data_IF_863397255729
#
_entry.id   IF_863397255729
#
_cell.length_a   1.000
_cell.length_b   1.000
_cell.length_c   1.000
_cell.angle_alpha   90.00
_cell.angle_beta   90.00
_cell.angle_gamma   90.00
#
_symmetry.space_group_name_H-M   'P 1'
#
loop_
_entity.id
_entity.type
_entity.pdbx_description
1 polymer ?
#
# COMPACT_ATOMS: atom_id res chain seq x y z
N UNK A 1 20.69 -9.69 -5.56
CA UNK A 1 20.65 -8.70 -5.89
C UNK A 1 19.86 -8.65 -7.18
N UNK A 2 19.89 -6.98 -7.21
CA UNK A 2 18.70 -6.49 -7.69
C UNK A 2 19.29 -6.16 -9.20
N UNK A 3 19.09 -6.74 -10.34
CA UNK A 3 19.53 -7.36 -11.54
C UNK A 3 18.51 -6.07 -12.69
N UNK A 4 18.27 -4.70 -12.10
CA UNK A 4 17.43 -4.37 -13.02
C UNK A 4 17.68 -4.01 -14.39
N UNK A 5 18.62 -3.99 -14.88
CA UNK A 5 19.36 -4.34 -16.58
C UNK A 5 18.62 -5.75 -17.12
N UNK A 6 19.48 -6.58 -16.78
CA UNK A 6 18.88 -8.05 -17.09
C UNK A 6 17.23 -8.43 -17.14
N UNK A 7 16.70 -7.54 -15.98
CA UNK A 7 15.38 -7.51 -16.26
C UNK A 7 14.23 -6.81 -17.44
N UNK A 8 14.91 -5.70 -17.38
CA UNK A 8 14.83 -4.84 -18.13
C UNK A 8 14.53 -5.50 -19.50
N UNK A 9 16.28 -6.04 -20.17
CA UNK A 9 16.67 -7.12 -21.20
C UNK A 9 15.45 -7.87 -21.69
N UNK A 10 15.53 -8.45 -20.51
CA UNK A 10 14.16 -9.71 -20.77
C UNK A 10 12.63 -9.06 -21.08
N UNK A 11 12.51 -7.99 -20.58
CA UNK A 11 11.31 -7.69 -20.99
C UNK A 11 10.93 -6.80 -22.04
N UNK A 12 12.08 -6.19 -22.11
CA UNK A 12 11.84 -5.67 -23.89
C UNK A 12 11.87 -6.99 -25.04
N UNK A 13 12.61 -7.82 -24.94
CA UNK A 13 12.60 -8.78 -25.61
C UNK A 13 11.43 -10.02 -25.79
N UNK A 14 10.47 -9.61 -24.54
CA UNK A 14 9.41 -10.22 -24.56
C UNK A 14 8.45 -9.34 -25.98
N UNK A 15 8.50 -7.71 -25.64
CA UNK A 15 7.65 -7.16 -25.64
C UNK A 15 8.18 -7.16 -27.74
N UNK A 16 9.11 -7.49 -27.71
CA UNK A 16 9.81 -7.79 -29.31
C UNK A 16 8.74 -8.31 -29.62
N UNK A 17 8.94 -9.82 -29.25
CA UNK A 17 8.31 -11.52 -29.81
C UNK A 17 7.12 -11.20 -29.32
N UNK A 18 6.20 -10.45 -28.54
CA UNK A 18 4.69 -10.43 -28.65
C UNK A 18 4.28 -9.12 -29.51
N UNK A 19 5.03 -8.43 -30.13
CA UNK A 19 4.49 -7.71 -30.60
C UNK A 19 3.30 -6.75 -30.49
N UNK A 20 3.32 -6.64 -28.94
CA UNK A 20 2.49 -6.14 -28.41
C UNK A 20 2.78 -4.63 -27.55
N UNK A 21 2.09 -3.38 -27.65
CA UNK A 21 1.92 -2.31 -26.32
C UNK A 21 1.75 -3.30 -24.49
N UNK A 22 2.62 -2.83 -23.99
CA UNK A 22 2.56 -2.68 -22.73
C UNK A 22 1.27 -2.70 -22.03
N UNK A 23 0.30 -2.14 -22.36
CA UNK A 23 -0.90 -1.91 -21.88
C UNK A 23 -2.07 -2.67 -22.25
N UNK A 24 -1.39 -3.64 -23.40
CA UNK A 24 -2.29 -4.42 -23.87
C UNK A 24 -1.55 -6.00 -23.08
N UNK A 25 -0.54 -6.13 -22.66
CA UNK A 25 0.27 -7.04 -22.36
C UNK A 25 -0.46 -7.09 -20.94
N UNK A 26 -0.44 -6.04 -20.48
CA UNK A 26 -1.02 -6.09 -18.58
C UNK A 26 -2.34 -6.70 -19.22
N UNK A 27 -3.41 -5.68 -19.73
CA UNK A 27 -4.76 -6.27 -19.83
C UNK A 27 -4.75 -7.68 -19.56
N UNK A 28 -4.20 -8.65 -20.83
CA UNK A 28 -4.16 -9.57 -21.32
C UNK A 28 -3.83 -10.86 -19.55
N UNK A 29 -3.02 -10.41 -18.81
CA UNK A 29 -2.50 -11.31 -17.57
C UNK A 29 -3.64 -11.22 -16.63
N UNK A 30 -4.17 -9.37 -16.80
CA UNK A 30 -5.10 -9.20 -15.34
C UNK A 30 -6.33 -10.50 -16.30
N UNK A 31 -6.67 -10.48 -17.02
CA UNK A 31 -8.03 -11.23 -17.81
C UNK A 31 -7.75 -12.40 -17.55
N UNK A 32 -6.63 -13.03 -17.66
CA UNK A 32 -6.02 -14.29 -17.42
C UNK A 32 -6.26 -14.60 -15.72
N UNK A 33 -5.64 -13.46 -14.65
CA UNK A 33 -5.42 -14.38 -13.62
C UNK A 33 -6.62 -13.83 -12.77
N UNK A 34 -7.66 -13.08 -13.85
CA UNK A 34 -9.05 -13.04 -13.04
C UNK A 34 -9.15 -11.35 -12.13
N UNK A 35 -7.52 -11.01 -12.10
CA UNK A 35 -7.60 -9.69 -10.57
C UNK A 35 -7.16 -9.08 -11.29
N UNK A 36 -7.93 -7.65 -11.05
CA UNK A 36 -8.05 -6.22 -11.15
C UNK A 36 -7.81 -4.88 -10.11
N UNK A 37 -7.18 -5.58 -8.75
CA UNK A 37 -6.77 -4.77 -8.05
C UNK A 37 -5.67 -3.65 -8.68
N UNK A 38 -6.36 -2.63 -7.91
CA UNK A 38 -5.21 -1.15 -8.02
C UNK A 38 -4.15 -1.29 -6.51
N UNK A 39 -3.03 -0.82 -6.63
CA UNK A 39 -2.21 -0.74 -5.37
C UNK A 39 -1.92 0.96 -5.62
N UNK A 40 -2.39 1.56 -4.38
CA UNK A 40 -1.19 2.77 -4.89
C UNK A 40 -0.35 3.21 -3.62
N UNK A 41 0.79 3.89 -3.51
CA UNK A 41 1.50 3.97 -2.38
C UNK A 41 1.37 5.34 -2.44
N UNK A 42 1.93 5.89 -1.10
CA UNK A 42 2.19 7.10 -0.62
C UNK A 42 2.60 7.35 0.49
N UNK A 43 3.29 8.47 1.06
CA UNK A 43 4.03 8.98 2.42
C UNK A 43 3.61 9.54 3.04
N UNK A 44 3.17 9.58 4.41
CA UNK A 44 3.03 10.20 5.35
C UNK A 44 4.05 10.35 6.19
N UNK A 45 4.47 12.35 6.33
CA UNK A 45 5.05 12.78 7.77
C UNK A 45 4.50 12.78 8.82
N UNK A 46 5.28 12.61 10.30
CA UNK A 46 4.77 13.04 11.09
C UNK A 46 6.04 13.31 12.28
N UNK A 47 5.40 14.29 13.07
CA UNK A 47 6.70 14.93 14.09
C UNK A 47 6.69 14.24 15.36
N UNK A 48 5.61 13.21 16.12
CA UNK A 48 5.41 12.78 16.76
C UNK A 48 5.44 11.36 16.88
N UNK A 49 6.45 10.68 16.93
CA UNK A 49 6.82 9.22 16.07
C UNK A 49 6.31 8.41 17.05
N UNK A 50 6.56 8.66 18.49
CA UNK A 50 5.96 7.66 19.22
C UNK A 50 4.53 7.54 19.96
N UNK A 51 3.96 8.52 19.55
CA UNK A 51 2.69 8.70 19.30
C UNK A 51 1.97 8.18 18.41
N UNK A 52 2.60 8.85 17.57
CA UNK A 52 1.66 7.99 16.24
C UNK A 52 1.96 6.59 15.93
N UNK A 53 3.14 5.79 16.63
CA UNK A 53 3.31 4.41 16.01
C UNK A 53 2.44 3.87 17.96
N UNK A 54 2.47 4.38 18.80
CA UNK A 54 1.55 3.97 19.48
C UNK A 54 -0.13 3.58 19.69
N UNK A 55 -0.20 4.63 18.79
CA UNK A 55 -1.83 4.58 18.06
C UNK A 55 -2.09 3.28 16.78
N UNK A 56 -1.06 2.97 16.10
CA UNK A 56 -0.98 2.17 15.26
C UNK A 56 -1.19 0.82 15.85
N UNK A 57 0.01 0.69 16.71
CA UNK A 57 -0.36 -0.61 17.33
C UNK A 57 -1.01 -0.98 18.30
N UNK A 58 -1.82 -0.65 18.79
CA UNK A 58 -3.09 -0.27 19.66
C UNK A 58 -4.22 -0.74 18.46
N UNK A 59 -3.93 -0.80 17.29
CA UNK A 59 -5.00 -1.00 16.26
C UNK A 59 -6.34 0.08 16.18
N UNK A 60 -6.03 1.24 16.66
CA UNK A 60 -7.22 1.96 17.15
C UNK A 60 -7.79 2.42 15.88
N UNK A 61 -7.29 2.44 14.43
CA UNK A 61 -7.93 3.00 13.26
C UNK A 61 -9.08 2.19 13.01
N UNK A 62 -10.06 2.92 12.36
CA UNK A 62 -11.51 2.01 11.92
C UNK A 62 -11.78 2.41 10.33
N UNK A 63 -11.99 1.35 9.58
CA UNK A 63 -12.22 1.06 8.30
C UNK A 63 -13.54 1.04 7.81
N UNK A 64 -13.86 1.38 7.16
CA UNK A 64 -15.52 1.21 6.55
C UNK A 64 -15.81 0.02 6.64
N UNK A 65 -15.13 -0.98 5.93
CA UNK A 65 -15.18 -2.64 6.26
C UNK A 65 -14.53 -2.93 7.14
N UNK A 66 -15.22 -4.31 7.58
CA UNK A 66 -14.37 -4.95 8.48
C UNK A 66 -12.88 -5.74 8.29
N UNK A 67 -12.18 -5.55 8.79
CA UNK A 67 -10.71 -6.52 9.04
C UNK A 67 -11.16 -6.83 9.15
N UNK A 68 -10.53 -8.26 8.32
CA UNK A 68 -10.40 -10.03 8.50
C UNK A 68 -9.56 -10.25 9.06
N UNK A 69 -7.93 -9.53 8.97
CA UNK A 69 -6.79 -10.12 9.22
C UNK A 69 -5.64 -9.36 9.67
N UNK A 70 -5.16 -9.05 10.88
CA UNK A 70 -3.92 -7.90 10.87
C UNK A 70 -2.73 -8.93 11.10
N UNK A 71 -1.48 -8.54 10.29
CA UNK A 71 -0.15 -9.30 10.14
C UNK A 71 1.12 -8.16 10.97
N UNK A 72 1.50 -8.52 12.02
CA UNK A 72 2.64 -7.49 12.39
C UNK A 72 3.80 -8.29 12.17
N UNK A 73 4.54 -7.59 11.43
CA UNK A 73 5.88 -7.85 11.37
C UNK A 73 6.92 -6.71 11.46
N UNK A 74 7.95 -7.10 12.47
CA UNK A 74 8.66 -6.14 12.58
C UNK A 74 7.94 -4.83 12.61
N UNK A 75 8.27 -3.65 12.02
CA UNK A 75 7.97 -2.34 11.66
C UNK A 75 6.72 -2.20 10.68
N UNK A 76 6.05 -3.34 10.22
CA UNK A 76 5.37 -3.03 9.34
C UNK A 76 3.80 -3.87 10.03
N UNK A 77 2.82 -3.07 9.40
CA UNK A 77 1.41 -3.65 9.91
C UNK A 77 0.39 -4.16 8.64
N UNK A 78 0.02 -5.28 8.38
CA UNK A 78 -0.66 -5.14 7.01
C UNK A 78 -2.30 -5.59 7.35
N UNK A 79 -3.12 -4.93 7.18
CA UNK A 79 -4.63 -5.24 7.26
C UNK A 79 -5.37 -5.66 5.94
N UNK A 80 -6.36 -6.83 5.91
CA UNK A 80 -6.30 -7.08 5.16
C UNK A 80 -7.91 -7.24 5.21
N UNK A 81 -8.28 -7.21 4.22
CA UNK A 81 -10.38 -7.38 4.32
C UNK A 81 -10.66 -7.97 2.96
N UNK A 82 -11.76 -8.30 2.66
CA UNK A 82 -12.70 -9.52 1.54
C UNK A 82 -11.96 -9.24 0.74
N UNK A 83 -12.19 -10.21 -0.06
CA UNK A 83 -11.57 -9.90 -1.74
C UNK A 83 -10.30 -9.75 -2.06
N UNK A 84 -9.12 -10.08 -1.08
CA UNK A 84 -8.14 -10.20 -0.53
C UNK A 84 -7.52 -8.63 -0.82
N UNK A 85 -7.97 -7.63 -0.56
CA UNK A 85 -8.06 -6.56 -0.60
C UNK A 85 -7.35 -5.86 1.05
N UNK A 86 -6.14 -4.92 0.51
CA UNK A 86 -4.81 -4.73 1.83
C UNK A 86 -4.56 -3.99 1.92
N UNK A 87 -4.12 -3.38 3.31
CA UNK A 87 -3.50 -1.97 3.47
C UNK A 87 -2.30 -2.39 4.19
N UNK A 88 -1.08 -2.28 3.67
CA UNK A 88 0.60 -2.43 4.70
C UNK A 88 1.08 -0.75 4.91
N UNK A 89 1.04 -0.71 6.30
CA UNK A 89 1.94 0.71 6.49
C UNK A 89 3.36 -0.15 6.95
N UNK A 90 4.34 0.60 6.31
CA UNK A 90 5.64 0.08 6.72
C UNK A 90 6.30 1.98 7.09
N UNK A 91 6.93 1.42 8.77
CA UNK A 91 7.70 2.61 9.28
C UNK A 91 9.16 2.70 8.33
N UNK A 92 9.17 3.70 8.04
CA UNK A 92 10.83 3.77 7.82
C UNK A 92 12.17 4.28 8.72
N UNK A 93 12.80 3.44 8.69
CA UNK A 93 13.85 2.83 10.04
C UNK A 93 15.20 4.59 10.11
N UNK A 94 14.80 5.04 8.94
CA UNK A 94 15.55 6.51 9.50
C UNK A 94 15.43 8.00 9.25
N UNK A 95 14.10 7.75 8.76
CA UNK A 95 13.15 9.08 9.13
C UNK A 95 11.54 9.21 9.30
N UNK A 96 11.32 10.06 9.77
CA UNK A 96 10.08 10.14 10.46
C UNK A 96 8.39 10.22 9.10
N UNK A 97 8.97 9.24 8.68
CA UNK A 97 7.37 8.95 7.81
C UNK A 97 6.84 7.39 7.58
N UNK A 98 5.81 7.24 7.73
CA UNK A 98 4.85 6.02 7.85
C UNK A 98 4.90 6.15 6.11
N UNK A 99 5.53 4.97 5.34
CA UNK A 99 5.07 4.45 3.80
C UNK A 99 3.32 3.86 3.99
N UNK A 100 2.76 3.89 2.81
CA UNK A 100 1.40 3.49 2.90
C UNK A 100 1.48 2.74 1.65
N UNK A 101 1.03 1.32 1.36
CA UNK A 101 0.28 0.84 0.45
C UNK A 101 -1.02 0.73 0.71
N UNK A 102 -2.01 0.77 -0.58
CA UNK A 102 -3.63 0.19 -0.42
C UNK A 102 -3.32 -0.41 -1.73
N UNK A 103 -4.24 -1.59 -1.58
CA UNK A 103 -4.41 -2.17 -2.77
C UNK A 103 -6.04 -2.73 -2.46
N UNK A 104 -6.85 -2.06 -3.49
CA UNK A 104 -8.16 -2.56 -3.22
C UNK A 104 -8.48 -2.34 -5.12
N UNK A 105 -10.42 -2.92 -4.70
CA UNK A 105 -10.71 -3.45 -6.53
C UNK A 105 -10.97 -2.30 -7.14
N UNK A 106 -10.83 -1.48 -6.51
CA UNK A 106 -10.89 0.49 -7.60
C UNK A 106 -9.86 1.05 -7.22
N UNK A 107 -9.32 2.39 -8.16
CA UNK A 107 -8.34 3.26 -7.97
C UNK A 107 -9.41 4.25 -6.59
N UNK A 108 -10.55 4.51 -7.05
CA UNK A 108 -11.07 5.09 -6.35
C UNK A 108 -11.19 4.80 -4.66
N UNK A 109 -11.66 3.86 -4.55
CA UNK A 109 -11.66 2.93 -2.95
C UNK A 109 -10.49 2.85 -2.41
N UNK A 110 -9.23 2.50 -3.44
CA UNK A 110 -7.58 3.35 -2.47
C UNK A 110 -7.33 3.90 -2.32
N UNK A 111 -7.90 5.40 -3.10
CA UNK A 111 -7.61 7.26 -2.86
C UNK A 111 -8.44 6.86 -1.28
N UNK A 112 -9.77 6.47 -1.12
CA UNK A 112 -10.53 7.24 -0.53
C UNK A 112 -10.39 6.43 1.01
N UNK A 113 -9.27 5.27 1.12
CA UNK A 113 -8.68 4.33 2.16
C UNK A 113 -7.24 5.09 2.34
N UNK A 114 -6.54 5.46 1.40
CA UNK A 114 -5.49 6.60 2.49
C UNK A 114 -5.98 7.61 2.28
N UNK A 115 -6.95 8.72 1.94
CA UNK A 115 -7.49 9.55 2.81
C UNK A 115 -8.06 9.22 4.52
N UNK A 116 -8.55 8.64 4.62
CA UNK A 116 -8.36 7.80 5.93
C UNK A 116 -7.27 7.94 6.44
N UNK A 117 -6.86 7.20 6.04
CA UNK A 117 -5.20 6.53 6.65
C UNK A 117 -4.52 8.13 6.97
N UNK A 118 -4.50 8.76 5.64
CA UNK A 118 -3.91 10.24 6.28
C UNK A 118 -4.57 11.03 7.24
N UNK A 119 -5.94 11.20 7.22
CA UNK A 119 -6.83 12.17 8.11
C UNK A 119 -6.40 11.59 9.85
N UNK A 120 -6.39 10.14 9.82
CA UNK A 120 -6.28 9.54 11.07
C UNK A 120 -4.64 9.87 11.71
N UNK A 121 -3.28 9.49 10.89
CA UNK A 121 -1.98 10.03 11.17
C UNK A 121 -1.89 11.59 11.76
N UNK A 122 -2.66 12.58 10.51
CA UNK A 122 -2.82 14.15 10.97
C UNK A 122 -3.18 14.54 11.84
N UNK A 123 -4.67 13.66 12.42
CA UNK A 123 -5.26 13.81 13.41
C UNK A 123 -4.47 13.74 14.92
N UNK A 124 -3.58 12.29 15.02
CA UNK A 124 -2.99 11.97 15.79
C UNK A 124 -1.65 12.66 16.00
N UNK A 125 -1.52 13.00 14.82
CA UNK A 125 -0.17 13.98 15.05
C UNK A 125 -0.11 15.65 15.26
N UNK A 126 -1.79 15.72 15.32
CA UNK A 126 -1.96 16.83 15.56
C UNK A 126 -2.18 17.22 17.57
N UNK A 127 -2.48 16.36 17.78
CA UNK A 127 -3.20 16.18 19.57
C UNK A 127 -1.90 16.48 20.17
N UNK A 128 -2.20 17.53 20.63
CA UNK A 128 -1.43 18.54 21.69
C UNK A 128 -1.51 18.27 23.00
N UNK A 129 -0.39 18.07 23.68
CA UNK A 129 -0.85 17.88 25.16
C UNK A 129 -1.29 17.10 26.09
N UNK A 130 -1.78 16.39 25.72
CA UNK A 130 -2.70 15.78 26.58
C UNK A 130 -2.34 13.86 27.49
#
# INVERSE_FOLDING_TARGET
GKDSSFALALFMEMMAIMKKPVSQIVKEVRDFAGFYHTCIESSISYKDEKRVLSYLDNETITFPEPVIRVEKLNRNIKYIFANDSWILLRRSGTEPVLRIFVEMESKEKAEKYLQILNDYVKNIDSLIGV
#
